data_IF_054131628919
#
_entry.id   IF_054131628919
#
_cell.length_a   1.000
_cell.length_b   1.000
_cell.length_c   1.000
_cell.angle_alpha   90.00
_cell.angle_beta   90.00
_cell.angle_gamma   90.00
#
_symmetry.space_group_name_H-M   'P 1'
#
loop_
_entity.id
_entity.type
_entity.pdbx_description
1 polymer ?
#
# COMPACT_ATOMS: atom_id res chain seq x y z
N UNK A 1 33.81 -9.32 16.81
CA UNK A 1 33.36 -8.10 16.35
C UNK A 1 31.34 -8.41 16.04
N UNK A 2 31.21 -7.21 17.15
CA UNK A 2 29.73 -7.57 17.92
C UNK A 2 29.17 -7.09 16.45
N UNK A 3 27.78 -7.52 15.93
CA UNK A 3 26.70 -6.98 15.31
C UNK A 3 25.87 -6.44 15.79
N UNK A 4 25.95 -5.11 16.04
CA UNK A 4 24.88 -4.74 16.29
C UNK A 4 24.24 -4.58 15.87
N UNK A 5 22.75 -4.63 16.53
CA UNK A 5 21.19 -5.11 15.74
C UNK A 5 20.35 -3.71 15.79
N UNK A 6 21.22 -3.24 14.13
CA UNK A 6 20.64 -1.97 13.73
C UNK A 6 19.24 -2.37 13.17
N UNK A 7 18.08 -3.25 13.71
CA UNK A 7 16.81 -3.01 13.71
C UNK A 7 16.51 -2.29 12.74
N UNK A 8 16.04 -2.25 11.55
CA UNK A 8 15.26 -0.79 10.77
C UNK A 8 13.73 -0.83 11.58
N UNK A 9 14.03 0.15 12.69
CA UNK A 9 12.32 0.56 13.36
C UNK A 9 11.49 1.45 12.16
N UNK A 10 10.27 0.34 12.10
CA UNK A 10 9.11 1.11 11.14
C UNK A 10 8.18 0.77 12.20
N UNK A 11 7.26 2.01 11.90
CA UNK A 11 6.56 1.94 13.00
C UNK A 11 4.63 1.96 11.81
N UNK A 12 4.22 0.92 11.98
CA UNK A 12 2.65 1.32 11.20
C UNK A 12 2.16 2.08 11.89
N UNK A 13 1.10 2.89 10.95
CA UNK A 13 0.16 3.88 11.64
C UNK A 13 -0.75 3.28 12.26
N UNK A 14 -1.22 2.25 12.22
CA UNK A 14 -2.50 1.05 12.33
C UNK A 14 -2.27 0.12 13.56
N UNK A 15 -1.49 -0.59 13.79
CA UNK A 15 -1.03 -1.73 14.46
C UNK A 15 0.21 -1.62 15.42
N UNK A 16 -0.18 -1.13 16.48
CA UNK A 16 1.17 -1.19 17.39
C UNK A 16 1.55 -2.64 17.77
N UNK A 17 0.66 -2.94 17.86
CA UNK A 17 0.83 -4.52 19.02
C UNK A 17 1.92 -5.72 18.24
N UNK A 18 2.51 -5.93 17.02
CA UNK A 18 2.97 -6.72 16.39
C UNK A 18 4.50 -6.31 16.44
N UNK A 19 5.58 -6.74 16.91
CA UNK A 19 6.85 -6.46 16.65
C UNK A 19 7.26 -7.31 15.43
N UNK A 20 8.63 -7.20 14.83
CA UNK A 20 8.84 -7.66 13.93
C UNK A 20 9.43 -9.44 14.60
N UNK A 21 9.92 -8.91 15.62
CA UNK A 21 10.02 -10.24 16.43
C UNK A 21 9.21 -11.06 16.79
N UNK A 22 8.13 -11.02 16.71
CA UNK A 22 6.68 -11.55 16.47
C UNK A 22 5.79 -12.23 15.42
N UNK A 23 6.21 -11.43 14.53
CA UNK A 23 5.66 -11.73 13.11
C UNK A 23 7.01 -12.76 12.06
N UNK A 24 8.38 -12.67 13.09
CA UNK A 24 9.33 -13.93 12.99
C UNK A 24 8.78 -14.99 13.63
N UNK A 25 8.51 -15.03 14.70
CA UNK A 25 8.33 -16.07 15.11
C UNK A 25 6.61 -16.96 14.86
N UNK A 26 5.58 -15.73 14.28
CA UNK A 26 4.76 -16.63 13.96
C UNK A 26 4.49 -17.25 12.70
N UNK A 27 5.71 -16.74 11.70
CA UNK A 27 5.57 -17.65 10.55
C UNK A 27 6.69 -18.16 10.15
N UNK A 28 6.80 -18.74 11.46
CA UNK A 28 8.53 -19.99 11.46
C UNK A 28 9.49 -19.28 10.77
N UNK A 29 9.90 -17.95 10.39
CA UNK A 29 11.25 -17.67 9.39
C UNK A 29 12.06 -17.60 10.67
N UNK A 30 12.43 -17.68 11.75
CA UNK A 30 13.09 -17.47 12.39
C UNK A 30 14.42 -18.04 12.91
N UNK A 31 14.30 -19.28 12.54
CA UNK A 31 15.58 -20.32 11.63
C UNK A 31 14.59 -21.16 10.93
N UNK A 32 14.21 -20.69 9.92
CA UNK A 32 13.15 -21.53 8.72
C UNK A 32 14.81 -21.97 7.71
N UNK A 33 14.91 -23.31 8.09
CA UNK A 33 15.49 -24.22 7.11
C UNK A 33 14.41 -23.80 5.93
N UNK A 34 14.32 -23.35 5.06
CA UNK A 34 13.53 -23.44 3.59
C UNK A 34 13.31 -24.74 3.58
N UNK A 35 12.40 -25.69 3.79
CA UNK A 35 12.05 -27.25 3.35
C UNK A 35 12.81 -27.85 2.78
N UNK A 36 13.02 -27.09 1.43
CA UNK A 36 12.84 -27.63 0.10
C UNK A 36 15.02 -27.50 -0.44
N UNK A 37 15.84 -26.75 0.08
CA UNK A 37 17.13 -26.82 -0.06
C UNK A 37 18.42 -26.71 0.79
N UNK A 38 17.97 -27.04 2.09
CA UNK A 38 18.93 -27.55 3.04
C UNK A 38 20.05 -26.21 2.96
N UNK A 39 19.70 -25.02 2.91
CA UNK A 39 20.00 -23.48 3.37
C UNK A 39 19.57 -23.33 4.96
N UNK A 40 20.45 -22.94 5.42
CA UNK A 40 20.60 -22.06 6.56
C UNK A 40 20.34 -20.53 6.52
N UNK A 41 19.29 -20.07 6.69
CA UNK A 41 18.74 -18.62 6.43
C UNK A 41 18.86 -18.01 7.78
N UNK A 42 19.21 -16.76 8.07
CA UNK A 42 18.71 -15.71 9.12
C UNK A 42 18.07 -14.77 8.77
N UNK A 43 17.00 -14.74 9.66
CA UNK A 43 15.98 -13.98 8.79
C UNK A 43 15.81 -12.74 10.11
N UNK A 44 16.64 -11.54 9.67
CA UNK A 44 16.69 -10.41 10.56
C UNK A 44 16.07 -9.08 10.54
N UNK A 45 14.93 -9.34 9.65
CA UNK A 45 13.76 -8.14 9.45
C UNK A 45 13.19 -8.10 8.43
N UNK A 46 11.76 -8.10 8.94
CA UNK A 46 10.20 -7.70 8.03
C UNK A 46 10.46 -6.29 7.81
N UNK A 47 10.44 -5.99 5.98
CA UNK A 47 9.91 -4.82 5.41
C UNK A 47 8.56 -5.18 4.43
N UNK A 48 7.94 -4.03 4.48
CA UNK A 48 6.55 -3.49 3.77
C UNK A 48 7.70 -2.95 2.68
N UNK A 49 7.55 -3.06 1.26
CA UNK A 49 7.26 -2.91 -0.34
C UNK A 49 7.73 -1.75 -0.16
N UNK A 50 7.09 -0.24 0.27
CA UNK A 50 7.34 0.87 0.07
C UNK A 50 8.45 1.22 0.91
N UNK A 51 8.65 0.72 2.08
CA UNK A 51 10.39 0.99 3.58
C UNK A 51 11.44 0.41 2.14
N UNK A 52 10.68 -0.76 1.79
CA UNK A 52 11.98 -1.82 0.24
C UNK A 52 12.54 -0.60 -0.58
N UNK A 53 11.17 -0.11 -0.90
CA UNK A 53 11.40 0.85 -2.53
C UNK A 53 12.50 1.90 -2.32
N UNK A 54 12.19 2.85 -0.89
CA UNK A 54 12.71 3.80 -0.34
C UNK A 54 14.55 3.42 0.26
N UNK A 55 14.40 2.29 0.84
CA UNK A 55 15.56 1.83 1.10
C UNK A 55 16.55 1.74 -0.05
N UNK A 56 16.08 1.13 -1.33
CA UNK A 56 16.85 0.67 -2.20
C UNK A 56 17.47 1.97 -2.82
N UNK A 57 16.33 2.93 -3.29
CA UNK A 57 16.61 3.81 -3.71
C UNK A 57 17.84 5.50 -2.86
N UNK A 58 17.85 5.00 -1.49
CA UNK A 58 18.44 5.81 -0.23
C UNK A 58 19.87 5.20 -0.44
N UNK A 59 20.04 3.90 -0.75
CA UNK A 59 21.47 3.40 -0.97
C UNK A 59 22.56 4.27 -2.09
N UNK A 60 22.04 4.64 -3.01
CA UNK A 60 22.36 5.21 -4.21
C UNK A 60 22.60 6.59 -3.71
N UNK A 61 20.96 7.17 -3.68
CA UNK A 61 20.69 8.50 -3.46
C UNK A 61 20.16 9.20 -2.06
N UNK A 62 21.13 9.59 -1.36
CA UNK A 62 20.84 9.71 0.10
C UNK A 62 19.83 11.03 0.20
N UNK A 63 19.66 11.62 -0.57
CA UNK A 63 18.48 12.78 -0.16
C UNK A 63 17.47 12.35 -0.61
N UNK A 64 16.89 10.85 -1.01
CA UNK A 64 15.55 10.13 -0.70
C UNK A 64 14.91 9.97 0.60
N UNK A 65 13.84 10.63 0.55
CA UNK A 65 13.26 10.67 1.60
C UNK A 65 11.95 9.98 1.81
N UNK A 66 11.08 9.62 0.56
CA UNK A 66 9.92 9.07 0.06
C UNK A 66 9.91 7.77 -0.51
N UNK A 67 8.99 6.89 0.09
CA UNK A 67 9.14 5.70 -1.48
C UNK A 67 7.67 5.38 -1.35
N UNK A 68 7.53 5.03 -2.65
CA UNK A 68 5.64 5.31 -3.09
C UNK A 68 5.80 3.71 -3.75
N UNK A 69 4.45 3.33 -4.15
CA UNK A 69 3.86 1.78 -4.94
C UNK A 69 2.84 2.60 -5.51
N UNK A 70 2.78 2.65 -6.83
CA UNK A 70 1.77 2.56 -7.38
C UNK A 70 1.26 1.61 -8.23
N UNK A 71 0.78 0.92 -8.32
CA UNK A 71 0.86 -0.28 -8.92
C UNK A 71 -0.61 -1.09 -9.08
N UNK A 72 -0.68 -2.26 -8.27
CA UNK A 72 -1.86 -3.19 -8.04
C UNK A 72 -2.51 -2.48 -6.80
N UNK A 73 -1.72 -2.40 -5.91
CA UNK A 73 -1.83 -1.29 -4.82
C UNK A 73 -1.33 0.01 -4.82
N UNK A 74 -1.97 0.49 -3.93
CA UNK A 74 -0.69 1.82 -3.59
C UNK A 74 -0.72 2.38 -1.94
N UNK A 75 0.61 2.88 -1.90
CA UNK A 75 0.91 3.25 -0.06
C UNK A 75 2.03 3.87 -0.73
N UNK A 76 2.98 4.52 0.49
CA UNK A 76 3.32 5.34 0.47
C UNK A 76 4.52 5.08 1.95
N UNK A 77 5.46 5.19 2.06
CA UNK A 77 6.23 5.78 3.39
C UNK A 77 7.26 7.03 3.45
N UNK A 78 7.44 7.09 4.39
CA UNK A 78 8.41 8.07 4.06
C UNK A 78 8.98 8.45 5.49
N UNK A 79 10.64 9.00 5.14
CA UNK A 79 11.57 9.46 7.05
C UNK A 79 11.11 10.43 7.95
N UNK A 80 10.68 10.14 8.92
CA UNK A 80 10.24 11.27 9.82
C UNK A 80 11.19 11.22 11.45
N UNK A 81 10.86 12.47 11.98
CA UNK A 81 11.64 12.68 13.15
C UNK A 81 11.11 11.96 14.19
N UNK A 82 11.37 11.45 15.50
CA UNK A 82 11.20 10.54 15.77
C UNK A 82 10.55 11.51 17.05
N UNK A 83 11.09 12.63 17.01
CA UNK A 83 10.18 14.11 17.45
C UNK A 83 8.74 14.17 17.83
N UNK A 84 9.01 13.88 16.35
CA UNK A 84 7.09 14.18 15.86
C UNK A 84 6.22 13.31 16.01
N UNK A 85 6.96 12.06 16.40
CA UNK A 85 5.86 10.36 16.60
C UNK A 85 5.38 10.00 17.49
N UNK A 86 3.95 11.24 18.68
CA UNK A 86 3.41 11.19 19.56
C UNK A 86 3.40 10.08 20.04
N UNK A 87 3.33 8.78 19.55
CA UNK A 87 3.14 7.49 20.30
C UNK A 87 4.48 6.85 20.45
N UNK A 88 5.45 7.48 19.88
CA UNK A 88 7.16 6.73 20.56
C UNK A 88 7.67 7.82 21.59
N UNK A 89 6.51 8.81 21.99
CA UNK A 89 7.51 9.77 23.10
C UNK A 89 8.01 8.84 24.35
N UNK A 90 9.10 9.28 24.39
CA UNK A 90 9.87 9.41 25.68
C UNK A 90 10.62 7.52 25.81
N UNK A 91 9.90 7.01 24.90
CA UNK A 91 10.79 5.22 24.31
C UNK A 91 12.28 5.41 23.35
N UNK A 92 12.53 6.48 22.58
CA UNK A 92 13.73 6.64 21.77
C UNK A 92 15.07 7.66 22.31
N UNK A 93 14.64 8.54 23.64
CA UNK A 93 15.06 9.69 23.88
C UNK A 93 17.03 9.34 24.53
N UNK A 94 16.50 8.29 24.84
CA UNK A 94 17.75 7.44 25.67
C UNK A 94 18.77 6.11 25.16
N UNK A 95 18.30 5.88 23.62
CA UNK A 95 18.45 4.56 23.37
C UNK A 95 19.97 4.49 22.94
N UNK A 96 20.51 5.73 22.22
CA UNK A 96 21.66 5.91 21.52
C UNK A 96 21.56 5.59 20.05
N UNK A 97 20.15 5.65 19.53
CA UNK A 97 19.55 5.03 18.19
C UNK A 97 19.53 6.48 17.40
N UNK A 98 19.66 6.56 15.76
CA UNK A 98 19.08 7.54 15.27
C UNK A 98 17.91 8.33 15.79
N UNK A 99 17.89 9.41 15.68
CA UNK A 99 16.75 10.34 15.55
C UNK A 99 15.05 10.33 14.41
N UNK A 100 15.87 9.27 13.83
CA UNK A 100 14.81 9.47 12.42
C UNK A 100 14.20 7.85 12.63
N UNK A 101 13.50 8.19 12.03
CA UNK A 101 12.68 6.66 11.64
C UNK A 101 11.68 6.19 10.13
N UNK A 102 11.27 5.05 9.91
CA UNK A 102 10.60 4.89 8.61
C UNK A 102 9.44 4.62 8.74
N UNK A 103 7.91 5.69 8.68
CA UNK A 103 7.24 5.55 8.77
C UNK A 103 6.28 5.11 7.45
N UNK A 104 6.11 3.59 7.75
CA UNK A 104 4.93 3.07 6.30
C UNK A 104 3.44 3.56 6.84
N UNK A 105 2.67 4.06 5.94
CA UNK A 105 1.54 4.89 6.17
C UNK A 105 0.05 4.39 5.90
N UNK A 106 0.77 3.21 5.04
CA UNK A 106 -0.69 2.21 4.31
C UNK A 106 -1.81 3.36 4.00
N UNK A 107 -1.26 3.85 3.63
CA UNK A 107 -2.28 5.21 2.79
C UNK A 107 -3.39 4.84 2.80
N UNK A 108 -3.43 3.52 2.12
CA UNK A 108 -4.85 3.17 0.98
C UNK A 108 -6.40 3.22 1.94
N UNK A 109 -6.21 3.18 3.26
CA UNK A 109 -7.78 3.14 4.28
C UNK A 109 -7.77 5.05 4.31
N UNK A 110 -6.87 5.75 3.83
CA UNK A 110 -7.30 7.16 3.83
C UNK A 110 -8.60 7.57 3.37
N UNK A 111 -9.79 7.83 4.10
CA UNK A 111 -10.86 8.47 3.63
C UNK A 111 -11.88 7.18 4.24
N UNK A 112 -11.74 6.17 4.42
CA UNK A 112 -12.62 4.78 5.46
C UNK A 112 -13.46 5.50 6.67
N UNK A 113 -13.18 6.31 6.93
CA UNK A 113 -13.59 7.43 7.70
C UNK A 113 -14.67 8.66 7.52
N UNK A 114 -14.74 8.40 6.13
CA UNK A 114 -15.37 9.53 5.33
C UNK A 114 -14.47 10.80 5.31
N UNK A 115 -13.39 11.01 5.40
CA UNK A 115 -12.41 12.26 5.43
C UNK A 115 -12.59 12.69 3.74
N UNK A 116 -12.71 11.96 2.52
CA UNK A 116 -12.68 12.67 1.72
C UNK A 116 -13.92 11.89 0.81
N UNK A 117 -14.72 11.95 1.40
CA UNK A 117 -16.20 11.69 1.02
C UNK A 117 -16.65 12.56 -0.07
N UNK A 118 -16.27 13.91 0.24
CA UNK A 118 -16.87 14.81 -0.97
C UNK A 118 -16.21 14.73 -2.58
N UNK A 119 -14.88 14.36 -2.55
CA UNK A 119 -14.32 13.95 -3.85
C UNK A 119 -15.05 11.97 -4.02
N UNK A 120 -15.55 11.70 -3.51
CA UNK A 120 -16.15 10.12 -3.86
C UNK A 120 -17.51 9.99 -4.48
N UNK A 121 -17.30 10.01 -6.22
CA UNK A 121 -18.08 9.90 -7.17
C UNK A 121 -18.74 8.70 -6.59
N UNK A 122 -19.96 8.58 -7.10
CA UNK A 122 -21.02 7.81 -7.90
C UNK A 122 -20.28 6.61 -8.47
N UNK A 123 -19.59 6.37 -9.48
CA UNK A 123 -19.10 5.75 -9.95
C UNK A 123 -17.74 4.93 -8.52
N UNK A 124 -17.12 5.75 -8.05
CA UNK A 124 -16.16 4.91 -6.55
C UNK A 124 -17.18 4.52 -5.98
N UNK A 125 -18.30 4.93 -5.48
CA UNK A 125 -19.50 3.88 -4.67
C UNK A 125 -19.79 2.86 -5.20
N UNK A 126 -20.14 2.73 -6.54
CA UNK A 126 -20.27 1.50 -7.30
C UNK A 126 -19.10 0.34 -7.06
N UNK A 127 -18.25 0.86 -7.39
CA UNK A 127 -16.76 -0.20 -7.72
C UNK A 127 -16.48 -0.88 -6.24
N UNK A 128 -16.26 0.17 -5.35
CA UNK A 128 -16.34 0.07 -3.39
C UNK A 128 -17.08 -1.07 -3.16
N UNK A 129 -18.12 -0.83 -3.42
CA UNK A 129 -19.90 -2.03 -3.11
C UNK A 129 -19.56 -3.37 -3.97
N UNK A 130 -18.71 -3.42 -4.83
CA UNK A 130 -18.47 -5.04 -5.35
C UNK A 130 -17.26 -5.24 -4.95
N UNK A 131 -16.35 -4.87 -4.03
CA UNK A 131 -14.95 -5.03 -3.80
C UNK A 131 -15.40 -6.29 -2.53
N UNK A 132 -14.14 -7.04 -2.29
CA UNK A 132 -14.25 -8.00 -1.31
C UNK A 132 -14.41 -7.64 0.30
N UNK A 133 -14.12 -6.04 -0.03
CA UNK A 133 -13.74 -5.21 1.48
C UNK A 133 -14.62 -3.82 1.53
N UNK A 134 -16.31 -3.72 1.11
CA UNK A 134 -16.80 -2.12 0.62
C UNK A 134 -16.36 -1.66 2.16
N UNK A 135 -16.27 -0.27 2.13
CA UNK A 135 -16.33 0.97 2.95
C UNK A 135 -14.33 0.54 3.52
N UNK A 136 -13.77 0.10 2.57
CA UNK A 136 -11.89 -0.17 3.03
C UNK A 136 -11.22 0.18 2.53
N UNK A 137 -10.35 0.60 2.24
CA UNK A 137 -8.90 0.89 1.16
C UNK A 137 -9.68 1.59 0.21
N UNK A 138 -10.00 2.98 0.74
CA UNK A 138 -11.49 3.77 -0.49
C UNK A 138 -10.20 4.67 -1.07
N UNK A 139 -8.66 5.32 -0.47
CA UNK A 139 -7.86 5.80 -1.40
C UNK A 139 -7.23 4.89 -2.35
N UNK A 140 -6.94 3.96 -1.45
CA UNK A 140 -6.17 2.51 -2.49
C UNK A 140 -7.25 2.35 -3.90
N UNK A 141 -8.40 2.24 -3.68
CA UNK A 141 -9.51 2.26 -4.52
C UNK A 141 -10.06 3.43 -5.61
N UNK A 142 -9.71 4.33 -5.37
CA UNK A 142 -9.59 5.42 -6.27
C UNK A 142 -8.59 5.50 -7.29
N UNK A 143 -7.06 4.94 -6.47
CA UNK A 143 -5.76 5.55 -7.60
C UNK A 143 -5.52 4.16 -8.21
N UNK A 144 -5.23 3.35 -7.42
CA UNK A 144 -4.35 1.84 -8.14
C UNK A 144 -5.02 1.11 -9.26
N UNK A 145 -3.91 0.39 -10.04
CA UNK A 145 -4.17 -0.59 -10.82
C UNK A 145 -4.95 -1.28 -10.78
N UNK A 146 -5.71 -1.70 -9.64
CA UNK A 146 -6.25 -2.79 -9.34
C UNK A 146 -7.52 -2.30 -10.06
N UNK A 147 -8.03 -1.06 -9.88
CA UNK A 147 -9.83 -0.51 -9.79
C UNK A 147 -9.72 0.48 -10.75
N UNK A 148 -8.43 0.93 -11.48
CA UNK A 148 -8.83 2.08 -12.34
C UNK A 148 -9.45 0.84 -13.50
N UNK A 149 -9.32 0.00 -13.98
CA UNK A 149 -10.21 -0.85 -15.14
C UNK A 149 -11.74 -0.79 -14.84
N UNK A 150 -12.09 -1.08 -13.68
CA UNK A 150 -13.19 -0.98 -13.17
C UNK A 150 -13.53 0.13 -12.90
N UNK A 151 -13.31 1.65 -12.83
CA UNK A 151 -13.43 2.75 -12.89
C UNK A 151 -14.11 3.25 -14.02
N UNK A 152 -13.66 3.03 -15.03
CA UNK A 152 -13.49 3.42 -16.44
C UNK A 152 -14.83 2.71 -17.47
N UNK A 153 -14.73 1.37 -17.01
CA UNK A 153 -15.99 0.33 -17.03
C UNK A 153 -17.21 0.95 -16.79
N UNK A 154 -17.15 1.22 -15.34
CA UNK A 154 -18.42 1.79 -14.78
C UNK A 154 -18.89 2.86 -15.50
N UNK A 155 -17.92 4.04 -15.81
CA UNK A 155 -18.49 5.21 -16.04
C UNK A 155 -19.03 5.39 -17.41
N UNK A 156 -18.20 4.17 -18.41
CA UNK A 156 -19.25 3.95 -19.72
C UNK A 156 -19.62 2.99 -19.57
N UNK A 157 -20.12 2.11 -18.94
CA UNK A 157 -21.22 1.70 -18.93
C UNK A 157 -22.31 2.59 -18.71
N UNK A 158 -22.25 2.93 -17.48
CA UNK A 158 -23.22 3.87 -17.50
C UNK A 158 -23.74 5.18 -18.46
N UNK A 159 -22.45 5.70 -19.66
CA UNK A 159 -22.82 6.43 -20.70
C UNK A 159 -23.56 5.68 -21.53
N UNK A 160 -22.94 4.71 -21.82
CA UNK A 160 -23.45 3.64 -22.56
C UNK A 160 -25.17 3.51 -22.44
N UNK A 161 -25.71 3.20 -20.80
CA UNK A 161 -27.43 3.08 -20.58
C UNK A 161 -27.96 4.38 -20.63
N UNK A 162 -27.24 5.37 -20.42
CA UNK A 162 -27.65 7.03 -20.81
C UNK A 162 -27.57 6.97 -22.68
N UNK A 163 -27.19 6.56 -23.36
CA UNK A 163 -27.49 6.34 -25.42
C UNK A 163 -26.46 7.22 -25.24
N UNK A 164 -25.79 7.86 -24.61
CA UNK A 164 -24.62 8.65 -24.91
C UNK A 164 -23.34 7.95 -25.92
N UNK A 165 -23.54 7.01 -25.40
CA UNK A 165 -21.83 5.58 -26.11
C UNK A 165 -22.52 4.93 -26.60
N UNK A 166 -22.31 4.26 -27.61
CA UNK A 166 -21.91 3.13 -28.04
C UNK A 166 -24.24 2.85 -28.96
N UNK A 167 -24.54 3.94 -28.76
CA UNK A 167 -26.14 3.34 -29.16
C UNK A 167 -26.40 2.57 -28.01
N UNK A 168 -26.19 3.20 -27.16
CA UNK A 168 -26.87 2.18 -25.35
C UNK A 168 -26.85 1.14 -25.65
N UNK A 169 -25.57 0.35 -26.33
CA UNK A 169 -24.97 -1.45 -26.30
C UNK A 169 -24.12 -1.39 -25.42
N UNK A 170 -24.53 -2.20 -24.58
CA UNK A 170 -23.72 -2.56 -23.42
C UNK A 170 -22.89 -4.02 -23.08
N UNK A 171 -23.30 -4.59 -24.58
CA UNK A 171 -22.93 -5.92 -24.42
C UNK A 171 -21.18 -6.67 -24.00
N UNK A 172 -20.40 -5.18 -24.72
CA UNK A 172 -18.98 -5.64 -24.37
C UNK A 172 -18.14 -4.64 -22.89
N UNK A 173 -19.16 -4.16 -22.27
CA UNK A 173 -18.71 -3.30 -20.95
C UNK A 173 -19.34 -4.02 -20.01
N UNK A 174 -20.14 -4.56 -19.79
CA UNK A 174 -21.53 -4.73 -18.61
C UNK A 174 -20.93 -5.90 -17.86
N UNK A 175 -19.61 -6.83 -18.08
CA UNK A 175 -19.23 -7.38 -17.21
C UNK A 175 -18.03 -6.97 -16.02
N UNK A 176 -18.26 -7.18 -15.32
CA UNK A 176 -16.72 -6.82 -13.94
C UNK A 176 -15.88 -7.36 -14.81
N UNK A 177 -14.42 -6.01 -14.57
CA UNK A 177 -13.42 -6.78 -14.34
C UNK A 177 -13.36 -7.18 -16.18
N UNK A 178 -13.79 -6.64 -17.09
CA UNK A 178 -13.83 -7.00 -18.61
C UNK A 178 -12.89 -6.00 -19.05
N UNK A 179 -12.67 -4.36 -18.47
CA UNK A 179 -11.95 -4.11 -19.01
C UNK A 179 -11.02 -3.05 -17.65
N UNK A 180 -9.30 -4.30 -18.16
CA UNK A 180 -8.30 -3.68 -17.60
C UNK A 180 -7.57 -2.35 -17.38
N UNK A 181 -6.93 -2.25 -16.21
CA UNK A 181 -6.11 -0.93 -16.47
C UNK A 181 -4.91 -0.94 -17.49
N UNK A 182 -4.95 -2.26 -18.36
CA UNK A 182 -3.81 -2.17 -20.18
C UNK A 182 -4.66 -1.74 -20.69
N UNK A 183 -5.84 -1.69 -20.68
CA UNK A 183 -6.40 -1.06 -21.85
C UNK A 183 -6.91 0.52 -21.62
N UNK A 184 -7.00 1.10 -20.14
CA UNK A 184 -6.49 2.23 -19.91
C UNK A 184 -5.67 2.72 -20.45
N UNK A 185 -4.38 2.03 -20.01
CA UNK A 185 -3.28 2.61 -20.83
C UNK A 185 -3.06 2.64 -22.32
N UNK A 186 -3.58 2.01 -22.46
CA UNK A 186 -3.84 1.68 -24.51
C UNK A 186 -4.52 2.99 -25.10
N UNK A 187 -5.55 3.07 -24.43
CA UNK A 187 -6.28 4.20 -25.02
C UNK A 187 -6.21 5.73 -24.90
N UNK A 188 -4.63 5.93 -23.82
CA UNK A 188 -4.12 7.12 -23.73
C UNK A 188 -2.71 7.31 -24.21
N UNK A 189 -2.36 6.34 -25.36
CA UNK A 189 -1.53 6.35 -26.03
C UNK A 189 -1.57 6.88 -27.31
#
# INVERSE_FOLDING_TARGET
>A
MDHENHGIAVVESHKPELRTADIIKMTGFGRASVYKADVDIDVVAVLNDTVGTLMACAFKENTCQIGVIVGTGTNACYLEKLQRVEKMKGEWENDGQPDEIIINMEWGAFGDDGAISFIHTEYDKIVDKTTINPGKQIFEKMISGMYMGELVRVVVESLAKKGVMFNGCTGGISKQGCFTTAYVSDVER
#
